data_IF_840275853993
#
_entry.id   IF_840275853993
#
_cell.length_a   1.000
_cell.length_b   1.000
_cell.length_c   1.000
_cell.angle_alpha   90.00
_cell.angle_beta   90.00
_cell.angle_gamma   90.00
#
_symmetry.space_group_name_H-M   'P 1'
#
loop_
_entity.id
_entity.type
_entity.pdbx_description
1 polymer ?
#
# COMPACT_ATOMS: atom_id res chain seq x y z
N UNK A 1 9.92 -1.73 2.41
CA UNK A 1 9.94 -1.61 0.81
C UNK A 1 8.68 -1.83 0.39
N UNK A 2 7.66 -2.19 0.59
CA UNK A 2 6.39 -2.98 0.01
C UNK A 2 5.20 -1.51 0.05
N UNK A 3 5.47 -0.91 1.39
CA UNK A 3 4.81 0.33 1.71
C UNK A 3 4.32 1.43 1.05
N UNK A 4 5.22 2.19 -0.14
CA UNK A 4 4.93 2.75 -1.08
C UNK A 4 4.11 2.18 -2.22
N UNK A 5 4.06 0.96 -2.35
CA UNK A 5 3.59 0.37 -3.22
C UNK A 5 2.43 0.51 -3.21
N UNK A 6 1.92 0.46 -1.86
CA UNK A 6 0.06 0.20 -1.78
C UNK A 6 -0.60 1.86 -2.14
N UNK A 7 0.23 2.61 -2.08
CA UNK A 7 0.13 4.23 -2.47
C UNK A 7 0.00 4.39 -3.96
N UNK A 8 1.40 3.91 -4.55
CA UNK A 8 1.57 4.55 -5.31
C UNK A 8 0.93 3.42 -6.94
N UNK A 9 0.27 2.25 -6.35
CA UNK A 9 -0.24 1.54 -7.38
C UNK A 9 -1.78 2.24 -7.94
N UNK A 10 -2.54 2.56 -6.69
CA UNK A 10 -4.14 3.24 -6.97
C UNK A 10 -3.87 4.71 -7.17
N UNK A 11 -2.88 5.24 -7.49
CA UNK A 11 -2.12 6.94 -7.98
C UNK A 11 -1.86 7.09 -8.88
N UNK A 12 -1.23 5.78 -9.36
CA UNK A 12 -1.15 5.40 -10.72
C UNK A 12 -2.02 4.86 -11.88
N UNK A 13 -2.84 4.16 -11.13
CA UNK A 13 -4.19 3.42 -11.97
C UNK A 13 -5.19 4.90 -11.96
N UNK A 14 -5.25 5.76 -11.24
CA UNK A 14 -6.23 6.66 -11.14
C UNK A 14 -5.75 7.78 -11.95
N UNK A 15 -4.24 7.70 -12.49
CA UNK A 15 -3.63 8.51 -13.75
C UNK A 15 -4.08 7.98 -14.96
N UNK A 16 -3.72 6.69 -14.82
CA UNK A 16 -4.44 5.48 -16.17
C UNK A 16 -5.70 5.65 -16.67
N UNK A 17 -6.56 5.86 -15.55
CA UNK A 17 -7.43 5.62 -16.46
C UNK A 17 -8.40 6.99 -16.71
N UNK A 18 -7.25 7.84 -16.09
CA UNK A 18 -8.04 9.23 -17.21
C UNK A 18 -7.44 9.54 -18.19
N UNK A 19 -5.99 8.88 -18.31
CA UNK A 19 -5.49 9.34 -20.03
C UNK A 19 -6.05 8.10 -20.59
N UNK A 20 -6.52 6.99 -20.45
CA UNK A 20 -7.22 6.16 -20.97
C UNK A 20 -8.85 6.04 -21.50
N UNK A 21 -9.32 7.25 -20.80
CA UNK A 21 -10.86 7.41 -21.39
C UNK A 21 -10.79 7.52 -22.59
N UNK A 22 -9.87 8.09 -23.47
CA UNK A 22 -9.60 8.41 -24.30
C UNK A 22 -9.19 7.62 -25.40
N UNK A 23 -9.18 6.37 -25.60
CA UNK A 23 -8.79 5.38 -25.75
C UNK A 23 -10.39 4.23 -26.35
N UNK A 24 -11.52 4.98 -25.11
CA UNK A 24 -12.33 4.32 -25.54
C UNK A 24 -13.09 4.07 -24.03
N UNK A 25 -14.59 4.59 -23.79
CA UNK A 25 -15.77 4.58 -23.34
C UNK A 25 -15.70 3.14 -21.88
N UNK A 26 -15.22 2.07 -22.07
CA UNK A 26 -14.98 0.39 -21.22
C UNK A 26 -13.37 0.88 -21.17
N UNK A 27 -12.79 1.13 -21.59
CA UNK A 27 -11.23 0.77 -20.73
C UNK A 27 -10.86 1.50 -19.33
N UNK A 28 -10.95 2.75 -18.74
CA UNK A 28 -11.01 2.96 -17.64
C UNK A 28 -11.14 1.83 -16.51
N UNK A 29 -12.61 1.40 -16.71
CA UNK A 29 -12.96 0.25 -16.21
C UNK A 29 -11.96 -1.10 -15.39
N UNK A 30 -11.67 -1.41 -16.62
CA UNK A 30 -10.46 -2.73 -16.68
C UNK A 30 -9.22 -1.80 -16.04
N UNK A 31 -8.68 -0.57 -16.05
CA UNK A 31 -7.30 -0.53 -15.58
C UNK A 31 -8.13 0.00 -13.83
N UNK A 32 -8.93 0.36 -13.58
CA UNK A 32 -9.51 0.54 -12.58
C UNK A 32 -9.79 -1.37 -11.82
N UNK A 33 -9.74 -1.84 -12.37
CA UNK A 33 -9.83 -3.56 -11.88
C UNK A 33 -8.65 -4.09 -11.23
N UNK A 34 -7.93 -3.85 -12.70
CA UNK A 34 -6.55 -4.61 -12.66
C UNK A 34 -5.64 -3.93 -11.41
N UNK A 35 -5.56 -2.27 -11.35
CA UNK A 35 -5.13 -1.71 -10.21
C UNK A 35 -5.49 -1.86 -9.29
N UNK A 36 -6.79 -2.21 -8.87
CA UNK A 36 -7.31 -2.89 -7.57
C UNK A 36 -7.16 -4.16 -7.53
N UNK A 37 -6.74 -5.31 -7.99
CA UNK A 37 -6.24 -6.50 -8.25
C UNK A 37 -5.24 -6.84 -7.87
N UNK A 38 -4.26 -5.68 -8.21
CA UNK A 38 -2.97 -5.54 -8.01
C UNK A 38 -2.52 -5.24 -6.42
N UNK A 39 -3.12 -4.10 -5.68
CA UNK A 39 -3.30 -3.37 -4.73
C UNK A 39 -3.56 -4.54 -3.29
N UNK A 40 -5.01 -5.38 -3.76
CA UNK A 40 -5.46 -6.56 -2.76
C UNK A 40 -4.18 -8.02 -3.10
N UNK A 41 -3.49 -7.91 -4.14
CA UNK A 41 -2.72 -9.25 -4.55
C UNK A 41 -1.39 -8.60 -3.49
N UNK A 42 -1.25 -7.15 -3.76
CA UNK A 42 0.31 -6.83 -2.57
C UNK A 42 -0.44 -6.85 -1.39
N UNK A 43 -1.23 -6.57 -0.39
CA UNK A 43 -2.26 -6.97 0.81
C UNK A 43 -2.12 -8.36 0.90
N UNK A 44 -2.40 -9.35 0.17
CA UNK A 44 -2.22 -10.67 0.66
C UNK A 44 -1.10 -10.83 0.70
N UNK A 45 0.04 -10.62 -0.31
CA UNK A 45 1.22 -10.83 0.26
C UNK A 45 2.04 -10.72 0.81
N UNK A 46 1.34 -9.52 1.73
CA UNK A 46 1.72 -8.88 3.02
C UNK A 46 1.41 -9.50 3.91
N UNK A 47 -0.30 -10.52 3.89
CA UNK A 47 -0.39 -10.71 5.24
C UNK A 47 0.51 -11.97 5.29
N UNK A 48 0.72 -12.87 4.08
CA UNK A 48 1.31 -14.44 4.10
C UNK A 48 2.74 -13.66 4.25
N UNK A 49 3.17 -13.11 4.08
CA UNK A 49 4.72 -12.67 4.90
C UNK A 49 4.86 -12.12 6.26
N UNK A 50 3.56 -11.72 6.43
CA UNK A 50 3.16 -10.97 8.55
C UNK A 50 3.41 -12.09 9.32
N UNK A 51 3.53 -13.37 9.14
CA UNK A 51 3.59 -14.47 10.22
C UNK A 51 2.56 -14.59 11.35
N UNK A 52 1.31 -14.42 10.93
CA UNK A 52 0.35 -14.20 12.41
C UNK A 52 0.28 -15.44 13.07
N UNK A 53 1.44 -15.94 13.79
CA UNK A 53 1.64 -17.03 14.61
C UNK A 53 1.62 -16.29 15.90
N UNK A 54 1.09 -16.89 16.96
CA UNK A 54 0.56 -16.23 18.21
C UNK A 54 1.55 -15.66 19.03
N UNK A 55 2.52 -14.78 18.22
CA UNK A 55 3.63 -14.82 19.28
C UNK A 55 3.30 -13.29 19.74
N UNK A 56 3.75 -13.48 21.31
CA UNK A 56 3.54 -12.62 22.47
C UNK A 56 4.00 -11.65 22.16
N UNK A 57 3.08 -10.26 22.90
CA UNK A 57 3.39 -9.04 22.73
C UNK A 57 4.72 -8.82 23.61
N UNK A 58 5.67 -8.54 22.84
CA UNK A 58 7.28 -7.64 22.97
C UNK A 58 6.59 -6.24 23.69
N UNK A 59 6.41 -5.72 24.53
CA UNK A 59 5.54 -4.44 24.76
C UNK A 59 6.28 -3.42 24.28
N UNK A 60 6.54 -3.20 22.73
CA UNK A 60 6.90 -2.38 22.34
C UNK A 60 6.07 -2.04 20.49
N UNK A 61 5.97 -1.14 20.22
CA UNK A 61 5.24 -0.74 19.11
C UNK A 61 6.21 -1.56 18.12
N UNK A 62 5.45 -2.99 17.65
CA UNK A 62 5.96 -4.30 16.51
C UNK A 62 5.55 -3.77 15.54
N UNK A 63 5.81 -3.30 14.17
CA UNK A 63 5.35 -3.17 13.09
C UNK A 63 6.06 -4.01 12.42
N UNK A 64 5.08 -4.43 11.66
CA UNK A 64 5.23 -5.85 10.55
C UNK A 64 6.32 -5.22 9.37
N UNK A 65 6.14 -4.12 8.90
CA UNK A 65 6.94 -3.16 8.00
C UNK A 65 6.95 -2.13 8.51
N UNK A 66 7.83 -1.24 8.24
CA UNK A 66 8.03 -0.09 8.27
C UNK A 66 8.93 0.17 7.09
N UNK A 67 8.67 1.64 6.51
CA UNK A 67 9.43 2.49 5.60
C UNK A 67 8.98 4.15 6.07
N UNK A 68 10.41 4.58 6.90
CA UNK A 68 11.03 5.89 6.55
C UNK A 68 11.52 6.46 5.30
N UNK A 69 11.45 7.42 5.11
CA UNK A 69 11.81 8.46 3.79
C UNK A 69 11.57 9.91 4.37
N UNK A 70 12.72 10.51 4.66
CA UNK A 70 12.78 12.10 4.89
C UNK A 70 12.25 12.71 4.53
N UNK A 71 11.39 13.61 4.02
CA UNK A 71 10.70 14.73 3.55
C UNK A 71 11.03 15.82 3.59
N UNK A 72 10.84 16.50 4.65
CA UNK A 72 11.16 17.53 5.51
C UNK A 72 12.36 18.13 6.84
N UNK A 73 13.63 17.32 6.20
CA UNK A 73 14.22 17.43 7.63
C UNK A 73 14.26 18.41 8.88
N UNK A 74 14.55 19.74 7.74
CA UNK A 74 14.12 20.65 9.08
C UNK A 74 13.13 21.09 10.42
N UNK A 75 12.07 20.16 10.00
CA UNK A 75 11.54 19.93 10.79
C UNK A 75 10.87 18.45 11.42
N UNK A 76 12.17 18.16 11.39
CA UNK A 76 11.90 16.45 11.44
C UNK A 76 10.62 15.71 10.69
N UNK A 77 10.23 15.83 10.31
CA UNK A 77 9.06 15.34 9.50
C UNK A 77 9.74 14.67 8.25
N UNK A 78 9.06 13.11 8.32
CA UNK A 78 9.55 12.23 7.49
C UNK A 78 8.56 10.69 6.69
N UNK A 79 8.43 10.91 5.63
CA UNK A 79 7.06 9.81 5.41
C UNK A 79 7.23 8.61 6.09
N UNK A 80 6.69 8.05 7.29
CA UNK A 80 6.54 7.00 7.84
C UNK A 80 5.64 6.42 7.69
N UNK A 81 5.72 5.06 7.44
CA UNK A 81 4.49 4.29 6.92
C UNK A 81 4.81 3.12 7.46
N UNK A 82 3.88 2.83 8.05
CA UNK A 82 4.23 1.82 9.27
C UNK A 82 2.73 0.78 9.36
N UNK A 83 3.27 -0.16 8.84
CA UNK A 83 1.95 -1.34 8.86
C UNK A 83 2.16 -3.00 9.86
N UNK A 84 1.08 -2.85 10.22
CA UNK A 84 0.35 -3.44 11.64
C UNK A 84 -1.09 -4.44 11.36
N UNK A 85 -1.32 -5.18 11.99
CA UNK A 85 -1.70 -6.22 11.92
C UNK A 85 -3.90 -5.83 11.48
N UNK A 86 -3.67 -4.80 12.42
CA UNK A 86 -5.24 -4.02 12.26
C UNK A 86 -4.80 -3.27 10.97
N UNK A 87 -4.11 -1.81 10.08
CA UNK A 87 -3.73 -1.94 9.24
C UNK A 87 -3.83 -2.49 7.84
N UNK A 88 -3.63 -3.73 7.99
CA UNK A 88 -3.76 -4.77 6.74
C UNK A 88 -4.97 -5.10 6.54
N UNK A 89 -5.70 -5.26 7.99
CA UNK A 89 -7.12 -5.55 7.71
C UNK A 89 -8.10 -4.61 7.37
N UNK A 90 -7.22 -3.25 6.91
CA UNK A 90 -8.40 -1.99 6.01
C UNK A 90 -7.90 -1.68 5.14
N UNK A 91 -6.87 -2.54 4.40
CA UNK A 91 -6.34 -2.71 3.13
C UNK A 91 -7.12 -3.58 2.05
#
# INVERSE_FOLDING_TARGET
>A
MLLPWLILIPFIGGFLCWQTERFGVKVPRWIALITMGLTLALGLQLWLQGGYSLTQSAGIPQWQSEFVLPWIPRFGISIHLALDGLSLLMV
#
